data_IF_878377233775
#
_entry.id   IF_878377233775
#
_cell.length_a   1.000
_cell.length_b   1.000
_cell.length_c   1.000
_cell.angle_alpha   90.00
_cell.angle_beta   90.00
_cell.angle_gamma   90.00
#
_symmetry.space_group_name_H-M   'P 1'
#
loop_
_entity.id
_entity.type
_entity.pdbx_description
1 polymer ?
#
# COMPACT_ATOMS: atom_id res chain seq x y z
N UNK A 1 -27.82 10.59 17.55
CA UNK A 1 -26.50 10.46 16.66
C UNK A 1 -26.37 9.03 16.03
N UNK A 2 -25.88 8.74 14.65
CA UNK A 2 -25.88 7.28 14.33
C UNK A 2 -24.41 6.97 14.19
N UNK A 3 -24.37 6.00 15.35
CA UNK A 3 -22.88 5.40 15.15
C UNK A 3 -22.19 5.29 13.93
N UNK A 4 -20.62 5.94 14.30
CA UNK A 4 -19.86 5.73 13.39
C UNK A 4 -19.56 4.20 12.71
N UNK A 5 -20.01 3.91 11.37
CA UNK A 5 -19.51 2.34 10.84
C UNK A 5 -17.86 2.35 10.44
N UNK A 6 -17.34 1.44 11.40
CA UNK A 6 -15.84 0.40 11.17
C UNK A 6 -16.12 1.11 9.79
N UNK A 7 -16.31 0.33 8.69
CA UNK A 7 -16.19 0.16 7.55
C UNK A 7 -15.89 1.66 6.76
N UNK A 8 -16.99 2.92 7.11
CA UNK A 8 -16.54 4.38 6.85
C UNK A 8 -15.45 4.67 6.74
N UNK A 9 -14.86 4.30 8.32
CA UNK A 9 -13.23 4.55 8.61
C UNK A 9 -12.27 4.24 7.74
N UNK A 10 -12.22 2.77 7.46
CA UNK A 10 -11.78 1.63 6.46
C UNK A 10 -11.56 2.45 5.20
N UNK A 11 -12.87 2.85 4.50
CA UNK A 11 -12.99 3.48 3.15
C UNK A 11 -11.97 4.85 2.99
N UNK A 12 -12.17 5.71 4.40
CA UNK A 12 -11.46 6.82 4.36
C UNK A 12 -10.31 6.52 4.22
N UNK A 13 -9.68 5.52 5.26
CA UNK A 13 -8.05 5.00 5.17
C UNK A 13 -7.70 4.40 3.99
N UNK A 14 -8.34 4.05 3.34
CA UNK A 14 -8.27 3.63 1.86
C UNK A 14 -7.57 4.77 0.99
N UNK A 15 -8.60 5.30 0.71
CA UNK A 15 -8.36 6.66 0.13
C UNK A 15 -7.06 7.87 0.89
N UNK A 16 -6.84 7.93 1.89
CA UNK A 16 -5.72 8.59 2.61
C UNK A 16 -4.38 7.83 2.37
N UNK A 17 -3.95 6.48 2.45
CA UNK A 17 -3.19 5.45 2.33
C UNK A 17 -2.57 6.01 1.29
N UNK A 18 -3.60 5.86 -0.11
CA UNK A 18 -3.37 5.39 -1.40
C UNK A 18 -2.87 7.08 -1.71
N UNK A 19 -3.26 8.06 -1.96
CA UNK A 19 -3.14 9.60 -1.37
C UNK A 19 -1.42 9.57 -0.83
N UNK A 20 -0.82 8.61 0.21
CA UNK A 20 0.07 9.38 0.62
C UNK A 20 1.14 7.99 0.00
N UNK A 21 0.85 7.29 -0.85
CA UNK A 21 1.60 6.69 -1.91
C UNK A 21 1.95 6.83 -2.81
N UNK A 22 1.00 7.68 -3.45
CA UNK A 22 1.08 8.48 -4.34
C UNK A 22 1.73 10.46 -4.80
N UNK A 23 2.11 10.62 -3.25
CA UNK A 23 2.66 11.68 -2.99
C UNK A 23 4.31 11.78 -4.00
N UNK A 24 4.52 10.63 -3.88
CA UNK A 24 6.13 10.23 -4.40
C UNK A 24 6.00 11.08 -5.93
N UNK A 25 4.81 11.08 -6.82
CA UNK A 25 5.06 11.45 -7.97
C UNK A 25 5.28 10.47 -8.97
N UNK A 26 5.60 9.63 -8.76
CA UNK A 26 6.98 8.88 -9.87
C UNK A 26 6.38 7.57 -9.88
N UNK A 27 6.65 6.64 -11.06
CA UNK A 27 6.29 5.10 -10.74
C UNK A 27 8.16 4.76 -10.21
N UNK A 28 7.30 3.84 -9.07
CA UNK A 28 9.18 3.24 -8.57
C UNK A 28 9.65 2.50 -9.13
N UNK A 29 9.46 1.73 -10.18
CA UNK A 29 9.98 0.50 -10.87
C UNK A 29 10.80 1.33 -12.10
N UNK A 30 10.05 1.98 -12.82
CA UNK A 30 10.56 2.73 -14.46
C UNK A 30 10.71 4.37 -13.74
N UNK A 31 10.49 4.70 -13.25
CA UNK A 31 10.76 6.44 -13.09
C UNK A 31 9.63 7.54 -13.51
N UNK A 32 8.87 6.72 -14.26
CA UNK A 32 7.82 7.24 -14.83
C UNK A 32 6.77 8.50 -14.27
N UNK A 33 6.65 9.19 -14.85
CA UNK A 33 5.81 10.78 -13.78
C UNK A 33 4.58 10.89 -14.49
N UNK A 34 4.45 10.66 -15.83
CA UNK A 34 3.30 10.85 -16.94
C UNK A 34 2.33 10.30 -16.77
N UNK A 35 1.24 10.25 -16.41
CA UNK A 35 0.06 9.61 -16.66
C UNK A 35 -0.65 9.38 -15.40
N UNK A 36 -1.33 8.25 -15.31
CA UNK A 36 -2.17 7.44 -14.14
C UNK A 36 -0.84 6.67 -13.23
N UNK A 37 -0.83 7.12 -11.99
CA UNK A 37 0.10 6.51 -10.89
C UNK A 37 -1.07 5.61 -10.11
N UNK A 38 -0.84 4.70 -9.68
CA UNK A 38 -1.63 4.08 -8.64
C UNK A 38 -0.83 3.38 -7.54
N UNK A 39 -1.40 3.13 -6.36
CA UNK A 39 -0.97 2.68 -5.33
C UNK A 39 -0.93 1.23 -5.29
N UNK A 40 -0.06 0.20 -5.29
CA UNK A 40 -0.06 -0.90 -5.17
C UNK A 40 0.25 -1.30 -3.65
N UNK A 41 -0.40 -2.37 -3.11
CA UNK A 41 0.18 -3.08 -1.82
C UNK A 41 0.99 -4.16 -2.40
N UNK A 42 1.91 -4.18 -1.52
CA UNK A 42 2.79 -5.54 -1.74
C UNK A 42 2.43 -6.80 -1.04
N UNK A 43 2.02 -6.79 0.60
CA UNK A 43 0.70 -7.77 1.33
C UNK A 43 -0.99 -7.04 0.79
N UNK A 44 -1.88 -8.28 0.25
CA UNK A 44 -2.47 -7.79 0.06
C UNK A 44 -3.74 -7.41 0.79
N UNK A 45 -4.89 -6.46 1.09
CA UNK A 45 -5.65 -5.48 1.71
C UNK A 45 -6.62 -6.90 2.86
N UNK A 46 -6.34 -7.68 2.70
CA UNK A 46 -6.76 -8.82 3.68
C UNK A 46 -6.04 -9.06 5.02
N UNK A 47 -4.42 -8.39 4.85
CA UNK A 47 -3.30 -8.34 6.23
C UNK A 47 -4.05 -7.03 6.48
N UNK A 48 -4.59 -6.85 7.45
CA UNK A 48 -5.27 -5.58 8.18
C UNK A 48 -3.81 -5.04 8.67
N UNK A 49 -3.22 -5.93 9.29
CA UNK A 49 -1.56 -5.70 10.16
C UNK A 49 -0.73 -4.12 9.18
N UNK A 50 -0.86 -4.63 7.69
CA UNK A 50 -0.17 -4.27 6.56
C UNK A 50 -0.87 -3.23 5.22
N UNK A 51 -2.28 -3.47 5.52
CA UNK A 51 -3.11 -2.73 5.03
C UNK A 51 -2.46 -1.13 4.74
N UNK A 52 -2.58 -0.58 5.71
CA UNK A 52 -2.28 0.84 5.81
C UNK A 52 -1.33 1.42 6.35
N UNK A 53 0.03 0.60 6.57
CA UNK A 53 1.36 0.79 6.82
C UNK A 53 2.24 1.07 5.34
N UNK A 54 2.64 2.21 5.27
CA UNK A 54 3.19 2.86 3.86
C UNK A 54 4.44 1.86 3.65
N UNK A 55 5.14 1.18 4.25
CA UNK A 55 5.87 0.34 4.25
C UNK A 55 5.65 -0.83 2.85
N UNK A 56 4.20 -0.93 3.04
CA UNK A 56 3.42 -1.99 2.27
C UNK A 56 2.88 -1.14 0.98
N UNK A 57 3.84 -0.29 0.71
CA UNK A 57 2.57 0.38 -0.75
C UNK A 57 3.85 1.02 -1.27
N UNK A 58 3.59 0.72 -2.77
CA UNK A 58 4.19 1.45 -3.58
C UNK A 58 3.28 2.23 -4.66
N UNK A 59 3.93 3.57 -5.20
CA UNK A 59 3.73 3.61 -6.39
C UNK A 59 3.97 3.62 -7.68
N UNK A 60 3.14 3.16 -9.00
CA UNK A 60 3.31 2.48 -9.51
C UNK A 60 2.74 3.06 -11.16
N UNK A 61 2.87 3.30 -12.39
CA UNK A 61 2.35 3.78 -13.69
C UNK A 61 1.70 2.63 -14.15
N UNK A 62 0.52 2.37 -14.40
CA UNK A 62 -0.45 1.23 -15.16
C UNK A 62 0.35 0.58 -15.56
N UNK A 63 1.35 0.73 -16.50
CA UNK A 63 2.55 -0.57 -17.06
C UNK A 63 3.18 -1.56 -15.89
N UNK A 64 3.49 -0.97 -15.02
CA UNK A 64 4.21 -1.83 -14.05
C UNK A 64 3.46 -2.26 -12.95
N UNK A 65 1.97 -2.00 -13.05
CA UNK A 65 1.30 -1.81 -11.85
C UNK A 65 0.38 -3.41 -12.50
N UNK A 66 -0.29 -2.77 -13.91
CA UNK A 66 -1.09 -3.92 -14.36
C UNK A 66 -0.38 -4.93 -15.67
N UNK A 67 -0.38 -3.92 -16.42
CA UNK A 67 -0.22 -4.09 -18.14
C UNK A 67 0.67 -4.77 -18.71
N UNK A 68 2.04 -4.58 -17.98
CA UNK A 68 3.20 -4.91 -18.69
C UNK A 68 3.22 -6.77 -18.25
N UNK A 69 4.30 -7.52 -19.17
CA UNK A 69 4.59 -8.94 -18.87
C UNK A 69 5.20 -9.12 -17.22
N UNK A 70 6.38 -7.75 -17.11
CA UNK A 70 7.24 -7.73 -15.94
C UNK A 70 6.02 -5.95 -14.77
N UNK A 71 5.03 -6.83 -14.36
CA UNK A 71 4.53 -6.08 -13.92
C UNK A 71 3.73 -6.58 -12.33
N UNK A 72 3.66 -5.98 -11.49
CA UNK A 72 3.92 -6.60 -10.08
C UNK A 72 2.40 -7.57 -9.94
N UNK A 73 1.28 -7.67 -10.89
CA UNK A 73 -0.02 -8.54 -10.65
C UNK A 73 0.45 -9.46 -12.03
N UNK A 74 0.94 -9.41 -13.08
CA UNK A 74 1.41 -10.42 -14.00
C UNK A 74 2.37 -11.20 -13.60
N UNK A 75 3.45 -10.30 -13.03
CA UNK A 75 5.13 -11.25 -12.67
C UNK A 75 4.97 -11.21 -11.35
N UNK A 76 4.70 -11.50 -10.29
CA UNK A 76 4.67 -11.54 -8.85
C UNK A 76 6.44 -11.76 -8.78
N UNK A 77 6.79 -12.96 -9.12
CA UNK A 77 8.17 -13.30 -8.96
C UNK A 77 8.94 -12.07 -9.67
N UNK A 78 8.78 -11.51 -10.23
CA UNK A 78 9.49 -10.42 -10.75
C UNK A 78 9.86 -9.22 -9.54
N UNK A 79 8.57 -9.14 -9.53
CA UNK A 79 8.05 -7.85 -8.82
C UNK A 79 8.69 -8.23 -7.23
N UNK A 80 8.99 -9.23 -6.62
CA UNK A 80 9.89 -9.47 -5.15
C UNK A 80 10.86 -9.53 -5.79
N UNK A 81 11.72 -10.00 -6.67
CA UNK A 81 13.35 -9.74 -6.97
C UNK A 81 13.42 -8.15 -7.00
N UNK A 82 12.49 -7.13 -7.59
CA UNK A 82 12.77 -5.82 -7.63
C UNK A 82 12.86 -5.08 -6.09
N UNK A 83 11.64 -6.23 -5.09
CA UNK A 83 11.49 -5.41 -3.65
C UNK A 83 12.66 -5.71 -2.82
N UNK A 84 13.86 -7.20 -3.45
CA UNK A 84 15.06 -7.29 -2.89
C UNK A 84 15.53 -6.36 -2.85
N UNK A 85 15.87 -5.96 -4.64
CA UNK A 85 16.59 -4.90 -4.92
C UNK A 85 16.54 -3.64 -4.34
N UNK A 86 15.46 -3.15 -4.71
CA UNK A 86 15.10 -2.19 -4.74
C UNK A 86 14.36 -0.86 -3.17
N UNK A 87 13.88 -1.94 -2.31
CA UNK A 87 13.34 -2.00 -1.55
C UNK A 87 13.32 -3.12 0.09
N UNK A 88 14.54 -3.88 -0.24
CA UNK A 88 15.17 -4.70 0.68
C UNK A 88 14.51 -4.66 2.70
N UNK A 89 14.78 -3.33 3.03
CA UNK A 89 14.08 -3.57 4.22
C UNK A 89 12.63 -3.32 4.51
N UNK A 90 11.99 -2.87 4.06
CA UNK A 90 10.45 -2.51 3.73
C UNK A 90 10.24 -4.31 3.23
N UNK A 91 10.64 -4.97 2.52
CA UNK A 91 10.47 -6.38 2.36
C UNK A 91 10.58 -7.14 3.52
N UNK A 92 12.01 -6.85 4.46
CA UNK A 92 12.19 -7.34 5.46
C UNK A 92 11.29 -7.55 6.74
N UNK A 93 11.25 -5.64 6.62
CA UNK A 93 9.94 -5.85 7.77
C UNK A 93 8.67 -6.42 7.31
N UNK A 94 8.16 -6.43 6.18
CA UNK A 94 6.57 -7.12 6.05
C UNK A 94 6.93 -8.19 6.42
N UNK A 95 8.04 -9.30 5.82
CA UNK A 95 7.98 -10.70 5.95
C UNK A 95 8.06 -11.33 7.57
N UNK A 96 8.21 -10.17 8.44
CA UNK A 96 8.71 -10.49 9.88
C UNK A 96 7.34 -10.47 10.49
N UNK A 97 6.04 -9.72 10.14
CA UNK A 97 4.92 -8.78 10.78
C UNK A 97 3.61 -9.40 9.86
N UNK A 98 4.08 -9.63 8.46
CA UNK A 98 2.86 -10.63 7.65
C UNK A 98 1.89 -11.60 8.37
N UNK A 99 2.41 -12.35 9.44
CA UNK A 99 1.65 -13.41 10.01
C UNK A 99 0.78 -12.97 11.34
N UNK A 100 0.78 -11.74 11.70
CA UNK A 100 0.58 -10.88 13.11
C UNK A 100 -0.88 -10.64 12.64
N UNK A 101 -1.81 -10.81 13.58
CA UNK A 101 -2.67 -10.40 13.82
C UNK A 101 -3.17 -9.11 14.40
N UNK A 102 -3.68 -8.27 13.47
CA UNK A 102 -3.93 -6.89 14.32
C UNK A 102 -5.59 -6.87 13.85
N UNK A 103 -6.45 -6.89 15.20
CA UNK A 103 -7.63 -6.01 15.42
C UNK A 103 -8.03 -4.86 15.69
N UNK A 104 -7.79 -4.17 14.53
CA UNK A 104 -8.18 -2.61 14.94
C UNK A 104 -9.74 -2.64 15.22
N UNK A 105 -9.54 -1.51 16.39
CA UNK A 105 -10.69 -0.62 17.12
C UNK A 105 -11.26 0.56 16.70
N UNK A 106 -12.01 1.19 16.47
CA UNK A 106 -12.50 2.51 16.05
C UNK A 106 -11.08 3.45 16.18
N UNK A 107 -10.88 3.70 17.62
CA UNK A 107 -10.07 4.56 17.77
C UNK A 107 -8.57 4.70 17.30
N UNK A 108 -8.84 3.43 17.31
CA UNK A 108 -6.97 3.37 16.27
C UNK A 108 -7.20 3.50 15.20
N UNK A 109 -8.00 3.24 14.27
CA UNK A 109 -8.55 3.55 13.02
C UNK A 109 -8.71 4.67 12.87
N UNK A 110 -9.26 6.18 13.56
CA UNK A 110 -9.28 7.23 13.75
C UNK A 110 -7.81 7.65 14.08
N UNK A 111 -7.26 7.33 13.89
CA UNK A 111 -5.82 7.91 15.22
C UNK A 111 -5.02 7.22 13.48
N UNK A 112 -4.63 6.31 13.14
CA UNK A 112 -4.58 6.34 12.01
C UNK A 112 -4.71 6.70 10.73
N UNK A 113 -5.87 7.56 10.60
CA UNK A 113 -6.85 8.01 9.66
C UNK A 113 -5.54 10.20 10.00
N UNK A 114 -5.80 9.95 11.24
CA UNK A 114 -5.32 11.61 11.33
C UNK A 114 -3.72 11.48 11.03
N UNK A 115 -2.96 9.87 11.47
CA UNK A 115 -1.90 10.17 10.73
C UNK A 115 -1.22 10.54 9.50
N UNK A 116 -2.37 9.83 8.21
CA UNK A 116 -1.89 9.36 7.23
C UNK A 116 -2.86 10.89 6.23
N UNK A 117 -3.17 11.89 7.02
CA UNK A 117 -4.12 13.22 6.66
C UNK A 117 -3.49 14.22 6.74
N UNK A 118 -1.79 14.53 7.59
CA UNK A 118 -0.63 15.03 7.45
C UNK A 118 -0.22 15.11 6.70
#
# INVERSE_FOLDING_TARGET
>A
MRKVKKSTIEKKLDKAWSKAILKKGKCEVCGKSDGVLNAHHIEGRRNLRLRWDLRNGVCLCSGCHIFRKESAHQSPEFFHYWLEENRWEDLGYIMCVRNEIKKWSIEELQIKLNELLK
#
